data_IF_603889620928
#
_entry.id   IF_603889620928
#
_cell.length_a   1.000
_cell.length_b   1.000
_cell.length_c   1.000
_cell.angle_alpha   90.00
_cell.angle_beta   90.00
_cell.angle_gamma   90.00
#
_symmetry.space_group_name_H-M   'P 1'
#
loop_
_entity.id
_entity.type
_entity.pdbx_description
1 polymer ?
#
# COMPACT_ATOMS: atom_id res chain seq x y z
N UNK A 1 8.14 2.13 -24.02
CA UNK A 1 9.02 1.53 -22.62
C UNK A 1 9.25 3.28 -22.63
N UNK A 2 8.92 3.95 -21.63
CA UNK A 2 9.47 5.02 -21.17
C UNK A 2 8.44 5.62 -19.44
N UNK A 3 7.79 4.71 -18.87
CA UNK A 3 7.35 4.80 -17.71
C UNK A 3 7.68 4.77 -16.55
N UNK A 4 8.27 3.79 -16.39
CA UNK A 4 9.52 3.45 -15.72
C UNK A 4 10.62 4.62 -14.95
N UNK A 5 10.97 4.52 -15.84
CA UNK A 5 11.81 5.92 -15.81
C UNK A 5 11.07 7.58 -15.20
N UNK A 6 10.17 7.92 -15.30
CA UNK A 6 9.49 8.91 -15.24
C UNK A 6 8.95 8.83 -13.28
N UNK A 7 8.42 7.62 -13.35
CA UNK A 7 8.38 6.93 -11.59
C UNK A 7 9.18 6.80 -10.36
N UNK A 8 10.55 6.76 -11.45
CA UNK A 8 12.02 6.89 -10.76
C UNK A 8 12.20 8.74 -11.06
N UNK A 9 12.15 9.41 -11.34
CA UNK A 9 12.30 10.80 -11.31
C UNK A 9 12.02 11.62 -10.35
N UNK A 10 10.41 10.93 -10.30
CA UNK A 10 9.57 11.55 -9.26
C UNK A 10 9.58 11.30 -7.95
N UNK A 11 10.36 9.79 -7.63
CA UNK A 11 10.85 9.42 -6.42
C UNK A 11 11.70 10.18 -5.93
N UNK A 12 12.79 10.76 -6.98
CA UNK A 12 14.27 11.69 -6.00
C UNK A 12 13.56 12.90 -6.52
N UNK A 13 12.28 13.72 -6.33
CA UNK A 13 12.11 14.72 -6.53
C UNK A 13 11.43 14.93 -5.02
N UNK A 14 10.87 13.94 -4.45
CA UNK A 14 10.57 14.38 -3.10
C UNK A 14 11.46 14.07 -1.52
N UNK A 15 13.12 13.86 -2.27
CA UNK A 15 14.00 13.89 -1.23
C UNK A 15 14.68 14.79 -1.08
N UNK A 16 13.73 16.01 -0.72
CA UNK A 16 14.51 17.21 -0.78
C UNK A 16 13.22 18.16 0.24
N UNK A 17 13.03 17.83 0.98
CA UNK A 17 12.46 18.72 2.79
C UNK A 17 13.11 18.36 3.37
N UNK A 18 14.64 19.58 3.73
CA UNK A 18 15.23 20.04 5.12
C UNK A 18 14.62 20.47 5.48
N UNK A 19 13.87 20.52 6.63
CA UNK A 19 14.16 21.74 7.63
C UNK A 19 14.14 20.83 9.31
N UNK A 20 14.80 21.36 9.91
CA UNK A 20 15.91 21.23 10.92
C UNK A 20 15.08 21.79 12.08
N UNK A 21 14.18 21.05 12.77
CA UNK A 21 13.51 22.11 14.49
C UNK A 21 13.56 20.97 15.12
N UNK A 22 14.20 21.44 16.25
CA UNK A 22 14.62 21.02 17.65
C UNK A 22 13.02 21.18 17.98
N UNK A 23 12.37 20.23 18.63
CA UNK A 23 11.00 20.00 19.26
C UNK A 23 10.18 19.13 19.51
N UNK A 24 9.82 18.91 20.83
CA UNK A 24 9.79 16.93 20.72
C UNK A 24 9.43 16.16 19.55
N UNK A 25 10.09 15.65 19.25
CA UNK A 25 10.16 14.32 18.52
C UNK A 25 8.77 13.94 18.78
N UNK A 26 8.13 13.92 18.22
CA UNK A 26 6.57 13.11 18.31
C UNK A 26 6.73 11.99 17.61
N UNK A 27 6.50 10.75 18.24
CA UNK A 27 6.75 9.67 17.79
C UNK A 27 6.11 9.32 16.26
N UNK A 28 7.38 9.29 15.30
CA UNK A 28 6.70 9.00 13.95
C UNK A 28 6.52 7.39 13.79
N UNK A 29 5.01 7.24 13.15
CA UNK A 29 4.74 6.06 13.14
C UNK A 29 5.23 5.43 12.50
N UNK A 30 5.72 5.90 10.70
CA UNK A 30 5.99 5.41 9.63
C UNK A 30 7.57 6.22 9.43
N UNK A 31 8.62 5.25 8.36
CA UNK A 31 9.81 5.55 7.84
C UNK A 31 8.94 6.47 6.16
N UNK A 32 8.98 7.37 5.94
CA UNK A 32 8.39 7.92 4.57
C UNK A 32 8.78 7.54 3.79
N UNK A 33 7.91 7.32 2.71
CA UNK A 33 7.91 6.10 1.23
C UNK A 33 7.40 5.17 0.78
N UNK A 34 7.67 3.88 -0.60
CA UNK A 34 6.47 3.57 -0.94
C UNK A 34 7.51 2.09 -0.48
N UNK A 35 6.26 0.89 -0.21
CA UNK A 35 6.53 0.20 0.26
C UNK A 35 5.69 -1.28 -0.12
N UNK A 36 6.33 -2.45 -0.44
CA UNK A 36 5.43 -3.48 -1.35
C UNK A 36 5.35 -4.86 -0.76
N UNK A 37 4.34 -5.30 -1.04
CA UNK A 37 4.21 -6.71 -0.86
C UNK A 37 3.82 -7.40 -1.37
N UNK A 38 3.59 -8.68 -2.10
CA UNK A 38 3.61 -9.06 -3.08
C UNK A 38 2.34 -10.87 -2.26
N UNK A 39 1.66 -11.14 -3.42
CA UNK A 39 0.43 -11.77 -2.93
C UNK A 39 0.15 -13.29 -3.93
N UNK A 40 0.32 -14.52 -3.64
CA UNK A 40 0.52 -15.32 -4.44
C UNK A 40 -1.49 -15.74 -4.73
N UNK A 41 -1.76 -15.56 -6.08
CA UNK A 41 -2.91 -16.36 -6.20
C UNK A 41 -2.91 -17.09 -7.61
N UNK A 42 -3.18 -18.35 -7.43
CA UNK A 42 -3.08 -19.57 -8.22
C UNK A 42 -1.93 -19.59 -8.81
N UNK A 43 -0.71 -19.23 -8.83
CA UNK A 43 0.68 -19.00 -8.59
C UNK A 43 1.47 -17.47 -9.74
N UNK A 44 0.19 -17.13 -9.85
CA UNK A 44 0.32 -15.97 -10.00
C UNK A 44 0.95 -14.64 -8.85
N UNK A 45 1.74 -13.78 -8.73
CA UNK A 45 2.39 -12.72 -8.28
C UNK A 45 1.57 -11.47 -7.90
N UNK A 46 0.82 -10.99 -7.17
CA UNK A 46 -0.03 -9.90 -7.62
C UNK A 46 0.76 -8.76 -6.19
N UNK A 47 1.39 -7.89 -6.86
CA UNK A 47 2.19 -6.81 -5.48
C UNK A 47 0.80 -5.39 -4.97
N UNK A 48 0.74 -5.69 -4.03
CA UNK A 48 0.49 -4.30 -2.73
C UNK A 48 1.07 -3.66 -2.70
N UNK A 49 0.94 -2.25 -3.26
CA UNK A 49 1.78 -0.57 -2.96
C UNK A 49 1.02 -0.37 -1.82
N UNK A 50 2.14 0.23 -1.28
CA UNK A 50 1.28 0.86 -0.09
C UNK A 50 2.65 2.29 0.37
N UNK A 51 2.09 3.69 0.26
CA UNK A 51 2.51 4.87 0.46
C UNK A 51 2.50 5.70 1.54
N UNK A 52 3.52 5.85 2.36
CA UNK A 52 3.21 6.28 3.71
C UNK A 52 3.96 7.93 3.77
N UNK A 53 3.31 8.90 4.52
CA UNK A 53 4.46 9.90 5.08
C UNK A 53 4.94 9.40 6.35
N UNK A 54 5.24 10.50 7.11
CA UNK A 54 5.97 10.04 8.97
C UNK A 54 4.69 9.78 9.82
N UNK A 55 3.19 9.54 9.40
CA UNK A 55 2.15 9.41 10.68
C UNK A 55 0.75 8.92 9.52
N UNK A 56 0.54 8.95 8.11
CA UNK A 56 -0.03 8.87 7.33
C UNK A 56 0.26 7.66 5.94
N UNK A 57 -1.19 6.97 6.13
CA UNK A 57 -0.67 6.03 4.93
C UNK A 57 -1.69 6.71 3.93
N UNK A 58 -1.08 7.27 2.78
CA UNK A 58 -1.11 8.34 1.91
C UNK A 58 -2.01 7.47 0.72
N UNK A 59 -1.72 6.53 0.45
CA UNK A 59 -1.92 5.37 -0.96
C UNK A 59 -2.07 4.06 -0.79
N UNK A 60 -2.97 3.20 -1.17
CA UNK A 60 -3.11 1.91 -1.64
C UNK A 60 -3.34 1.36 -2.94
N UNK A 61 -2.81 0.65 -3.22
CA UNK A 61 -2.79 -0.39 -4.99
C UNK A 61 -2.14 -1.15 -5.35
N UNK A 62 -2.85 -1.64 -6.81
CA UNK A 62 -2.18 -2.86 -7.28
C UNK A 62 -1.16 -2.75 -8.11
N UNK A 63 0.27 -3.31 -8.22
CA UNK A 63 1.36 -2.97 -9.55
C UNK A 63 1.25 -4.55 -9.56
N UNK A 64 1.60 -5.01 -11.24
CA UNK A 64 1.66 -5.91 -11.49
C UNK A 64 0.31 -6.68 -12.16
N UNK A 65 -0.64 -5.81 -12.02
CA UNK A 65 -1.83 -6.63 -12.22
C UNK A 65 -2.24 -6.35 -13.77
N UNK A 66 -2.15 -7.32 -14.78
CA UNK A 66 -2.38 -7.22 -15.89
C UNK A 66 -4.26 -7.45 -16.71
N UNK A 67 -4.26 -7.11 -17.65
CA UNK A 67 -5.68 -6.87 -18.39
C UNK A 67 -6.41 -8.91 -17.69
N UNK A 68 -5.23 -9.52 -18.28
CA UNK A 68 -5.63 -11.53 -18.26
C UNK A 68 -6.17 -11.50 -16.35
N UNK A 69 -5.41 -11.10 -16.09
CA UNK A 69 -5.62 -11.28 -14.40
C UNK A 69 -6.91 -10.05 -13.98
N UNK A 70 -6.83 -9.54 -14.37
CA UNK A 70 -8.40 -8.85 -13.76
C UNK A 70 -9.49 -9.14 -14.49
N UNK A 71 -9.77 -10.06 -15.26
CA UNK A 71 -10.55 -11.09 -16.47
C UNK A 71 -10.83 -12.41 -15.66
N UNK A 72 -9.34 -12.78 -14.80
CA UNK A 72 -9.25 -14.09 -13.83
C UNK A 72 -9.81 -13.69 -12.19
N UNK A 73 -9.26 -12.49 -12.31
CA UNK A 73 -9.26 -12.22 -10.47
C UNK A 73 -10.25 -11.02 -10.67
N UNK A 74 -11.61 -11.38 -10.83
CA UNK A 74 -12.44 -9.72 -10.91
C UNK A 74 -12.20 -9.17 -9.77
N UNK A 75 -12.14 -9.70 -8.93
CA UNK A 75 -12.59 -9.26 -7.34
C UNK A 75 -11.52 -8.68 -6.46
N UNK A 76 -10.26 -8.39 -7.30
CA UNK A 76 -9.25 -7.98 -6.52
C UNK A 76 -9.18 -6.82 -6.67
N UNK A 77 -9.16 -5.77 -7.49
CA UNK A 77 -9.17 -4.87 -7.70
C UNK A 77 -10.86 -4.15 -6.47
N UNK A 78 -12.03 -4.37 -6.88
CA UNK A 78 -12.94 -4.11 -6.41
C UNK A 78 -12.53 -4.29 -4.67
N UNK A 79 -12.28 -5.44 -4.37
CA UNK A 79 -11.93 -5.77 -2.62
C UNK A 79 -10.43 -4.81 -2.10
N UNK A 80 -9.39 -4.49 -3.16
CA UNK A 80 -8.27 -3.47 -2.46
C UNK A 80 -9.20 -2.44 -2.48
N UNK A 81 -10.05 -1.58 -3.80
CA UNK A 81 -10.43 -0.34 -3.80
C UNK A 81 -11.28 -0.21 -2.41
N UNK A 82 -11.49 -1.01 -1.52
CA UNK A 82 -13.08 -1.21 -0.90
C UNK A 82 -11.91 -1.01 0.65
N UNK A 83 -10.97 -2.06 0.95
CA UNK A 83 -10.14 -1.62 1.64
C UNK A 83 -9.25 -0.60 1.74
N UNK A 84 -8.95 -0.06 1.05
CA UNK A 84 -8.15 1.11 1.17
C UNK A 84 -9.09 2.47 1.39
N UNK A 85 -9.97 2.30 1.09
CA UNK A 85 -10.93 3.67 1.27
C UNK A 85 -11.26 3.27 2.69
N UNK A 86 -11.53 2.16 3.26
CA UNK A 86 -11.52 2.45 4.88
C UNK A 86 -10.04 2.79 5.30
N UNK A 87 -8.78 2.13 5.31
CA UNK A 87 -7.59 1.82 5.70
C UNK A 87 -7.11 3.78 5.65
N UNK A 88 -7.28 3.92 4.41
CA UNK A 88 -7.28 5.78 4.06
C UNK A 88 -8.01 6.41 5.10
N UNK A 89 -9.27 6.28 5.43
CA UNK A 89 -10.05 6.91 6.14
C UNK A 89 -10.01 6.72 7.79
N UNK A 90 -9.83 5.53 8.21
CA UNK A 90 -9.37 5.26 9.74
C UNK A 90 -8.19 5.58 9.91
N UNK A 91 -7.30 5.57 8.73
CA UNK A 91 -5.69 5.64 8.95
C UNK A 91 -5.72 4.17 10.19
N UNK A 92 -5.79 3.14 10.02
CA UNK A 92 -5.72 2.14 10.62
C UNK A 92 -5.80 0.65 9.76
N UNK A 93 -5.65 -0.75 10.18
CA UNK A 93 -5.45 -2.16 10.12
C UNK A 93 -6.98 -2.52 10.85
N UNK A 94 -6.86 -1.90 11.91
CA UNK A 94 -7.86 -2.26 12.78
C UNK A 94 -9.58 -2.23 12.43
N UNK A 95 -10.88 -3.38 12.77
CA UNK A 95 -12.16 -2.66 12.41
C UNK A 95 -12.33 -2.41 11.09
N UNK A 96 -11.62 -3.35 10.11
CA UNK A 96 -12.04 -3.09 8.91
C UNK A 96 -12.86 -4.04 8.67
N UNK A 97 -13.62 -3.62 7.87
CA UNK A 97 -14.82 -4.98 7.13
C UNK A 97 -15.08 -5.35 5.85
N UNK A 98 -15.12 -6.62 5.58
CA UNK A 98 -15.19 -7.04 4.38
C UNK A 98 -16.84 -8.06 3.87
N UNK A 99 -16.89 -8.42 3.27
CA UNK A 99 -18.02 -9.40 2.81
C UNK A 99 -17.72 -10.52 3.11
N UNK A 100 -18.57 -11.91 2.99
CA UNK A 100 -18.38 -13.37 3.08
C UNK A 100 -17.86 -13.48 1.32
N UNK A 101 -18.21 -13.07 0.43
CA UNK A 101 -18.57 -13.07 -0.57
C UNK A 101 -16.97 -12.80 -1.26
N UNK A 102 -15.90 -11.95 -0.39
CA UNK A 102 -14.49 -11.59 -0.92
C UNK A 102 -13.55 -11.63 0.48
N UNK A 103 -14.04 -12.53 1.35
CA UNK A 103 -13.50 -12.50 2.55
C UNK A 103 -12.43 -13.19 2.43
N UNK A 104 -12.21 -13.77 1.86
CA UNK A 104 -10.56 -14.83 1.38
C UNK A 104 -9.74 -13.76 0.68
N UNK A 105 -10.16 -13.63 -0.43
CA UNK A 105 -9.11 -11.99 -0.91
C UNK A 105 -9.62 -11.13 0.00
N UNK A 106 -10.00 -10.52 0.67
CA UNK A 106 -9.87 -9.22 1.57
C UNK A 106 -8.68 -9.68 2.06
N UNK A 107 -8.52 -10.97 3.15
CA UNK A 107 -7.52 -11.67 3.87
C UNK A 107 -6.35 -11.06 3.39
N UNK A 108 -6.30 -11.47 2.05
CA UNK A 108 -4.81 -11.74 1.57
C UNK A 108 -4.14 -10.40 1.47
N UNK A 109 -5.09 -9.57 0.44
CA UNK A 109 -4.64 -7.81 0.45
C UNK A 109 -4.37 -8.13 1.72
N UNK A 110 -5.67 -7.61 2.87
CA UNK A 110 -4.86 -7.13 3.82
C UNK A 110 -3.75 -7.04 4.94
N UNK A 111 -3.55 -8.54 4.84
CA UNK A 111 -2.55 -9.27 4.78
C UNK A 111 -1.07 -8.61 4.71
N UNK A 112 -0.80 -8.34 3.01
CA UNK A 112 0.30 -7.70 2.28
C UNK A 112 -0.07 -6.11 2.62
N UNK A 113 -1.33 -5.31 2.81
CA UNK A 113 -0.80 -3.67 3.16
C UNK A 113 -0.26 -4.28 4.49
N UNK A 114 -0.52 -5.32 5.53
CA UNK A 114 -0.26 -5.19 6.97
C UNK A 114 1.46 -5.52 6.83
N UNK A 115 2.34 -6.45 6.12
CA UNK A 115 3.32 -6.46 5.53
C UNK A 115 4.15 -5.52 5.07
N UNK A 116 3.13 -4.80 3.95
CA UNK A 116 4.32 -3.68 3.70
C UNK A 116 3.93 -2.32 4.74
N UNK A 117 3.31 -2.05 5.86
CA UNK A 117 3.58 -1.29 6.30
C UNK A 117 4.36 -1.56 7.93
N UNK A 118 4.60 -3.15 7.73
CA UNK A 118 5.45 -3.47 8.88
C UNK A 118 7.43 -3.00 8.70
N UNK A 119 7.22 -3.19 6.97
CA UNK A 119 8.55 -2.60 6.57
C UNK A 119 8.90 -1.21 6.88
N UNK A 120 7.90 -0.60 6.71
CA UNK A 120 7.98 0.92 6.80
C UNK A 120 7.70 1.38 8.60
N UNK A 121 7.35 0.39 9.48
CA UNK A 121 7.68 0.52 10.90
C UNK A 121 9.35 1.65 11.13
N UNK A 122 8.98 2.35 12.02
CA UNK A 122 10.97 3.18 12.21
C UNK A 122 11.10 1.79 13.28
N UNK A 123 12.79 1.44 13.05
CA UNK A 123 13.55 0.63 13.73
C UNK A 123 13.52 0.91 15.47
#
# INVERSE_FOLDING_TARGET
MGLGLILLILLLAFRKVTDVNDGESVPTMYVPGVYTSSVMMDGNSIDVQVTVDENHINSISLVNLDETMETMYPLVRPTLDELSEQILRKQSLNDITYSQNNQYTSMLLLAAVQNALEKASPS
#
